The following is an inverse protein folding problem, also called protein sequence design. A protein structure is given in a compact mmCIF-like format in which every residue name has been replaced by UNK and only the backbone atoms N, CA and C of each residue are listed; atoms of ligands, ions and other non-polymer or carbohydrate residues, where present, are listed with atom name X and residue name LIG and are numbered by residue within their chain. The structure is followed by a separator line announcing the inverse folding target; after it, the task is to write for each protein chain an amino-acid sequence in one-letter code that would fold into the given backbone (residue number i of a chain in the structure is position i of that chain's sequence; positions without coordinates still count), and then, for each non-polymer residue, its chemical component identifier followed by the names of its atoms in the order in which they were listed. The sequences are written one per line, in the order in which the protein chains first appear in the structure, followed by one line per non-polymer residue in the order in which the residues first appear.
data_IF_624300263626
#
_entry.id   IF_624300263626
#
_cell.length_a   1.000
_cell.length_b   1.000
_cell.length_c   1.000
_cell.angle_alpha   90.00
_cell.angle_beta   90.00
_cell.angle_gamma   90.00
#
_symmetry.space_group_name_H-M   'P 1'
#
loop_
_entity.id
_entity.type
_entity.pdbx_description
1 polymer ?
#
# COMPACT_ATOMS: atom_id res chain seq x y z
N UNK A 1 12.19 5.39 6.20
CA UNK A 1 11.28 4.13 7.08
C UNK A 1 10.04 3.43 6.50
N UNK A 2 10.44 2.01 7.09
CA UNK A 2 9.36 1.12 6.00
C UNK A 2 8.35 0.75 7.34
N UNK A 3 7.18 0.67 7.06
CA UNK A 3 6.46 -0.36 7.71
C UNK A 3 5.87 -1.61 6.94
N UNK A 4 5.53 -2.89 7.68
CA UNK A 4 5.12 -4.07 7.11
C UNK A 4 3.52 -4.14 8.10
N UNK A 5 2.42 -4.25 7.20
CA UNK A 5 1.18 -5.28 7.63
C UNK A 5 1.07 -7.00 6.98
N UNK A 6 0.47 -7.25 7.98
CA UNK A 6 0.04 -8.82 7.32
C UNK A 6 -1.21 -9.33 7.96
N UNK A 7 -2.22 -9.38 7.08
CA UNK A 7 -3.31 -10.52 7.21
C UNK A 7 -3.86 -9.25 7.74
N UNK A 8 -4.02 -7.51 7.74
CA UNK A 8 -4.89 -6.57 8.66
C UNK A 8 -5.84 -5.71 7.36
N UNK A 9 -6.56 -5.93 7.60
CA UNK A 9 -7.93 -5.44 6.90
C UNK A 9 -8.04 -4.16 6.80
N UNK A 10 -7.69 -3.32 8.12
CA UNK A 10 -7.85 -2.05 8.88
C UNK A 10 -6.80 -0.99 7.72
N UNK A 11 -5.68 -1.98 7.16
CA UNK A 11 -4.88 -1.21 6.38
C UNK A 11 -5.01 -1.84 4.85
N UNK A 12 -6.48 -1.69 4.70
CA UNK A 12 -6.70 -2.20 2.97
C UNK A 12 -7.27 -0.63 2.36
N UNK A 13 -7.33 -0.13 3.27
CA UNK A 13 -8.33 1.68 2.54
C UNK A 13 -7.16 2.55 2.91
N UNK A 14 -7.22 3.25 1.17
CA UNK A 14 -5.98 4.36 1.25
C UNK A 14 -6.19 5.40 1.89
N UNK A 15 -7.58 5.87 2.80
CA UNK A 15 -7.72 6.98 3.43
C UNK A 15 -7.33 7.01 4.84
N UNK A 16 -7.30 5.87 5.21
CA UNK A 16 -6.46 5.49 6.59
C UNK A 16 -4.77 5.23 6.87
N UNK A 17 -4.39 5.30 5.62
CA UNK A 17 -2.54 5.43 5.12
C UNK A 17 -2.74 6.85 5.32
N UNK A 18 -3.49 7.70 4.23
CA UNK A 18 -3.56 9.18 4.42
C UNK A 18 -3.22 9.57 5.79
N UNK A 19 -4.24 9.71 6.50
CA UNK A 19 -4.16 10.08 7.78
C UNK A 19 -3.38 9.53 8.53
N UNK A 20 -2.40 8.18 8.67
CA UNK A 20 -1.71 7.86 9.49
C UNK A 20 -0.35 8.15 8.97
N UNK A 21 -0.03 8.47 7.76
CA UNK A 21 0.76 9.47 6.84
C UNK A 21 1.21 10.49 7.36
N UNK A 22 -0.19 11.80 7.38
CA UNK A 22 -0.04 12.71 7.33
C UNK A 22 0.01 13.40 9.06
N UNK A 23 -0.47 12.09 10.16
CA UNK A 23 -0.23 12.50 11.45
C UNK A 23 0.54 12.27 11.90
N UNK A 24 1.45 11.16 11.95
CA UNK A 24 1.97 9.98 12.88
C UNK A 24 3.38 9.67 12.21
N UNK A 25 3.32 9.38 10.94
CA UNK A 25 4.71 9.28 9.89
C UNK A 25 4.73 9.72 8.43
N UNK A 26 4.99 11.18 8.90
CA UNK A 26 5.44 11.99 7.86
C UNK A 26 6.49 11.71 6.63
N UNK A 27 7.24 10.80 7.49
CA UNK A 27 8.74 10.37 6.64
C UNK A 27 8.65 9.37 6.41
N UNK A 28 7.69 8.47 6.35
CA UNK A 28 7.36 6.92 5.87
C UNK A 28 7.61 7.01 4.31
N UNK A 29 8.55 6.27 4.21
CA UNK A 29 9.03 6.35 2.57
C UNK A 29 8.16 4.70 1.94
N UNK A 30 8.00 3.95 2.44
CA UNK A 30 7.93 2.62 2.18
C UNK A 30 6.66 1.89 3.21
N UNK A 31 5.89 1.55 2.61
CA UNK A 31 5.27 0.40 3.42
C UNK A 31 4.40 -0.82 2.87
N UNK A 32 4.26 -2.01 3.15
CA UNK A 32 3.98 -3.04 2.75
C UNK A 32 2.46 -3.87 3.23
N UNK A 33 1.74 -4.12 1.89
CA UNK A 33 0.58 -4.77 2.77
C UNK A 33 1.01 -6.10 2.06
N UNK A 34 1.22 -7.28 3.05
CA UNK A 34 0.76 -8.44 2.64
C UNK A 34 -0.82 -9.03 2.79
N UNK A 35 -1.44 -9.70 2.11
CA UNK A 35 -2.29 -10.18 2.58
C UNK A 35 -2.13 -11.95 2.03
N UNK A 36 -2.56 -13.04 3.06
CA UNK A 36 -2.12 -14.24 2.69
C UNK A 36 -3.60 -14.97 2.01
N UNK A 37 -4.72 -14.11 1.78
CA UNK A 37 -5.63 -14.84 1.51
C UNK A 37 -5.75 -15.31 -0.43
N UNK A 38 -5.95 -16.11 -0.93
CA UNK A 38 -5.74 -16.84 -1.93
C UNK A 38 -6.84 -15.39 -3.21
N UNK A 39 -7.81 -15.28 -2.67
CA UNK A 39 -9.22 -14.50 -3.08
C UNK A 39 -8.68 -12.77 -3.28
N UNK A 40 -7.38 -12.28 -1.78
CA UNK A 40 -6.63 -11.15 -2.00
C UNK A 40 -6.40 -10.72 -3.52
N UNK A 41 -5.51 -11.89 -4.36
CA UNK A 41 -5.13 -11.31 -5.39
C UNK A 41 -6.14 -10.52 -6.26
N UNK A 42 -7.44 -10.97 -6.52
CA UNK A 42 -8.37 -10.09 -7.35
C UNK A 42 -8.77 -8.66 -6.43
N UNK A 43 -9.14 -8.94 -4.36
CA UNK A 43 -9.14 -8.08 -4.20
C UNK A 43 -8.38 -6.90 -3.77
N UNK A 44 -7.18 -6.99 -4.20
CA UNK A 44 -5.99 -6.29 -3.77
C UNK A 44 -5.43 -5.60 -5.08
N UNK A 45 -5.73 -6.23 -7.00
CA UNK A 45 -5.51 -5.55 -7.75
C UNK A 45 -7.08 -4.95 -7.95
N UNK A 46 -8.13 -5.17 -7.05
CA UNK A 46 -9.34 -4.29 -7.25
C UNK A 46 -9.26 -3.13 -6.38
N UNK A 47 -8.71 -3.19 -5.30
CA UNK A 47 -8.70 -2.30 -4.47
C UNK A 47 -7.57 -1.23 -4.78
N UNK A 48 -6.56 -1.56 -5.73
CA UNK A 48 -5.70 -0.27 -6.06
C UNK A 48 -6.12 0.03 -7.53
N UNK A 49 -6.63 -0.60 -8.26
CA UNK A 49 -7.45 -0.82 -9.45
C UNK A 49 -8.74 0.34 -9.48
N UNK A 50 -9.48 0.32 -8.03
CA UNK A 50 -10.60 0.86 -8.08
C UNK A 50 -10.44 2.58 -7.55
N UNK A 51 -9.48 3.00 -7.71
CA UNK A 51 -8.89 4.50 -7.27
C UNK A 51 -8.67 4.58 -6.06
N UNK A 52 -9.14 3.86 -4.63
CA UNK A 52 -8.93 4.66 -3.56
C UNK A 52 -7.09 5.29 -3.30
N UNK A 53 -6.44 4.52 -3.82
CA UNK A 53 -4.96 4.88 -3.52
C UNK A 53 -4.62 6.48 -5.29
N UNK A 54 -6.20 7.21 -5.59
CA UNK A 54 -5.88 7.93 -6.41
C UNK A 54 -6.06 9.16 -6.20
N UNK A 55 -6.30 9.13 -5.28
CA UNK A 55 -6.58 10.54 -4.38
C UNK A 55 -5.40 11.59 -4.77
N UNK A 56 -5.44 13.18 -4.38
CA UNK A 56 -4.47 14.09 -4.69
C UNK A 56 -3.16 13.47 -3.78
N UNK A 57 -3.29 13.53 -2.66
CA UNK A 57 -2.46 13.19 -1.75
C UNK A 57 -1.32 12.29 -2.26
N UNK A 58 -1.79 10.99 -2.81
CA UNK A 58 -0.75 9.88 -3.32
C UNK A 58 -0.15 10.33 -4.73
N UNK A 59 -0.49 11.46 -5.34
CA UNK A 59 0.21 12.31 -6.32
C UNK A 59 0.60 12.97 -6.00
N UNK A 60 0.62 13.90 -4.99
CA UNK A 60 1.35 14.88 -5.16
C UNK A 60 2.80 14.25 -4.08
N UNK A 61 2.32 13.71 -3.22
CA UNK A 61 3.88 12.78 -2.59
C UNK A 61 4.39 11.48 -3.39
N UNK A 62 4.13 11.44 -4.56
CA UNK A 62 4.46 10.80 -5.78
C UNK A 62 4.88 9.24 -5.42
N UNK A 63 3.97 8.81 -4.19
CA UNK A 63 3.65 7.38 -4.30
C UNK A 63 3.42 6.62 -5.57
N UNK A 64 4.62 5.66 -5.53
CA UNK A 64 4.72 4.52 -6.77
C UNK A 64 3.69 2.96 -6.19
N UNK A 65 2.97 2.58 -6.69
CA UNK A 65 2.97 1.10 -6.33
C UNK A 65 3.09 -0.16 -7.00
N UNK A 66 3.76 -1.02 -6.19
CA UNK A 66 4.47 -1.93 -7.05
C UNK A 66 3.68 -3.65 -6.52
N UNK A 67 3.61 -4.43 -7.09
CA UNK A 67 2.99 -5.72 -6.34
C UNK A 67 3.70 -7.11 -7.19
N UNK A 68 4.27 -7.87 -5.97
CA UNK A 68 4.81 -9.19 -6.53
C UNK A 68 4.10 -10.02 -5.88
N UNK A 69 3.30 -10.67 -6.97
CA UNK A 69 2.69 -11.83 -6.86
C UNK A 69 3.55 -13.48 -6.70
N UNK A 70 3.67 -13.62 -5.70
CA UNK A 70 3.80 -15.12 -5.29
C UNK A 70 2.76 -16.36 -5.79
N UNK A 71 3.05 -16.88 -6.17
CA UNK A 71 2.25 -18.57 -6.88
C UNK A 71 2.91 -19.56 -6.15
N UNK A 72 3.44 -19.33 -5.89
CA UNK A 72 4.16 -20.63 -4.66
C UNK A 72 4.02 -20.14 -3.34
N UNK A 73 3.96 -19.53 -3.14
CA UNK A 73 3.68 -18.91 -1.13
C UNK A 73 2.16 -18.48 -0.75
N UNK A 74 1.26 -18.19 -2.36
CA UNK A 74 -0.07 -17.82 -1.51
C UNK A 74 -0.09 -16.38 -1.30
N UNK A 75 1.05 -15.62 -1.47
CA UNK A 75 1.28 -14.63 -0.66
C UNK A 75 0.79 -13.07 -1.50
N UNK A 76 0.12 -12.53 -1.16
CA UNK A 76 0.10 -11.33 -2.42
C UNK A 76 0.74 -10.10 -1.28
N UNK A 77 1.53 -9.51 -2.15
CA UNK A 77 2.84 -8.64 -1.14
C UNK A 77 2.07 -7.05 -2.56
N UNK A 78 1.74 -5.90 -2.01
CA UNK A 78 1.70 -4.71 -2.21
C UNK A 78 2.69 -4.02 -1.26
N UNK A 79 3.43 -3.59 -2.31
CA UNK A 79 4.51 -2.84 -1.76
C UNK A 79 4.38 -1.37 -2.31
N UNK A 80 4.48 -0.23 -1.41
CA UNK A 80 4.11 1.14 -1.79
C UNK A 80 5.41 2.10 -1.56
N UNK A 81 5.68 2.80 -2.21
CA UNK A 81 7.33 3.64 -2.21
C UNK A 81 7.04 4.94 -2.51
N UNK A 82 7.53 5.85 -1.74
CA UNK A 82 7.87 7.13 -2.14
C UNK A 82 8.64 7.14 -3.30
N UNK A 83 8.35 7.77 -4.52
CA UNK A 83 10.03 7.79 -5.91
C UNK A 83 10.59 9.10 -5.72
N UNK A 84 10.86 10.05 -4.50
CA UNK A 84 11.10 10.61 -4.22
C UNK A 84 11.46 10.89 -2.60
N UNK A 85 12.56 10.15 -2.35
CA UNK A 85 12.26 9.57 -0.74
C UNK A 85 12.85 11.43 -0.01
N UNK A 86 13.61 12.13 -0.86
CA UNK A 86 14.68 13.59 -0.16
C UNK A 86 13.84 14.83 -0.73
N UNK A 87 12.58 15.07 -0.83
CA UNK A 87 12.01 16.10 -0.96
C UNK A 87 11.59 16.99 0.62
#
# INVERSE_FOLDING_TARGET
LRISTFNDSSYSHAKQWEELISSSMPNLQIFDMNNSYTSAMLRFLYLCLSGHFRSKFWKEKQWFFDHQYDCHESSNNGIFYLTNPYR
#
